data_IF_725393476891
#
_entry.id   IF_725393476891
#
_cell.length_a   1.000
_cell.length_b   1.000
_cell.length_c   1.000
_cell.angle_alpha   90.00
_cell.angle_beta   90.00
_cell.angle_gamma   90.00
#
_symmetry.space_group_name_H-M   'P 1'
#
loop_
_entity.id
_entity.type
_entity.pdbx_description
1 polymer ?
#
# COMPACT_ATOMS: atom_id res chain seq x y z
N UNK A 1 -105.36 67.49 -28.95
CA UNK A 1 -105.37 65.82 -29.59
C UNK A 1 -103.59 65.70 -30.19
N UNK A 2 -102.80 65.37 -29.39
CA UNK A 2 -102.02 64.27 -29.63
C UNK A 2 -100.72 64.32 -28.82
N UNK A 3 -100.06 62.97 -28.73
CA UNK A 3 -99.32 63.15 -27.31
C UNK A 3 -98.21 62.37 -27.49
N UNK A 4 -97.68 62.06 -26.09
CA UNK A 4 -95.90 61.95 -25.48
C UNK A 4 -95.03 62.42 -26.39
N UNK A 5 -94.02 62.30 -25.62
CA UNK A 5 -93.03 61.37 -25.52
C UNK A 5 -91.57 61.67 -24.73
N UNK A 6 -91.44 61.37 -23.46
CA UNK A 6 -90.76 61.18 -22.23
C UNK A 6 -89.05 60.38 -22.82
N UNK A 7 -88.43 61.49 -22.64
CA UNK A 7 -86.86 61.05 -23.18
C UNK A 7 -86.15 60.03 -21.47
N UNK A 8 -85.96 59.25 -21.86
CA UNK A 8 -85.23 58.28 -21.03
C UNK A 8 -83.60 58.67 -21.33
N UNK A 9 -82.82 59.28 -19.82
CA UNK A 9 -81.57 59.22 -20.26
C UNK A 9 -81.24 57.72 -19.81
N UNK A 10 -80.43 57.11 -20.09
CA UNK A 10 -79.69 55.96 -20.00
C UNK A 10 -78.74 56.48 -18.79
N UNK A 11 -79.03 55.48 -17.45
CA UNK A 11 -78.29 55.31 -16.47
C UNK A 11 -76.76 54.83 -17.15
N UNK A 12 -75.85 55.44 -17.33
CA UNK A 12 -74.33 54.55 -17.77
C UNK A 12 -73.74 54.16 -16.26
N UNK A 13 -73.71 53.12 -16.26
CA UNK A 13 -73.35 52.19 -14.60
C UNK A 13 -71.65 52.04 -15.55
N UNK A 14 -71.07 52.81 -14.57
CA UNK A 14 -69.55 52.90 -14.78
C UNK A 14 -69.64 51.41 -14.01
N UNK A 15 -68.84 50.14 -14.53
CA UNK A 15 -68.51 49.00 -13.82
C UNK A 15 -66.45 49.23 -13.83
N UNK A 16 -66.56 49.84 -12.49
CA UNK A 16 -65.15 49.24 -12.39
C UNK A 16 -64.78 48.28 -11.49
N UNK A 17 -63.84 47.71 -13.02
CA UNK A 17 -63.39 46.55 -12.67
C UNK A 17 -61.88 46.64 -11.98
N UNK A 18 -62.17 46.44 -10.32
CA UNK A 18 -61.48 45.61 -9.56
C UNK A 18 -60.39 44.88 -9.81
N UNK A 19 -59.01 45.44 -9.81
CA UNK A 19 -58.01 44.85 -10.31
C UNK A 19 -57.89 43.78 -9.41
N UNK A 20 -58.06 42.34 -10.11
CA UNK A 20 -58.15 40.74 -9.04
C UNK A 20 -57.15 40.91 -8.80
N UNK A 21 -56.58 40.89 -7.44
CA UNK A 21 -55.01 40.82 -7.38
C UNK A 21 -54.79 39.56 -7.62
N UNK A 22 -54.58 38.95 -8.79
CA UNK A 22 -53.89 37.76 -8.42
C UNK A 22 -53.11 37.56 -7.79
N UNK A 23 -53.34 36.82 -6.53
CA UNK A 23 -51.89 36.05 -5.72
C UNK A 23 -51.18 35.36 -6.49
N UNK A 24 -49.98 36.10 -6.65
CA UNK A 24 -48.84 35.34 -7.12
C UNK A 24 -48.82 34.14 -5.86
N UNK A 25 -49.00 33.01 -6.41
CA UNK A 25 -48.59 31.54 -5.39
C UNK A 25 -47.56 31.67 -5.75
N UNK A 26 -46.92 31.61 -4.79
CA UNK A 26 -45.43 31.37 -4.06
C UNK A 26 -45.55 30.14 -4.44
N UNK A 27 -44.35 29.35 -5.61
CA UNK A 27 -44.38 27.54 -5.56
C UNK A 27 -44.18 28.07 -4.42
N UNK A 28 -44.14 26.77 -4.08
CA UNK A 28 -44.21 26.28 -2.08
C UNK A 28 -42.66 26.14 -2.51
N UNK A 29 -41.53 26.56 -1.97
CA UNK A 29 -40.05 25.90 -2.17
C UNK A 29 -40.07 24.55 -1.88
N UNK A 30 -39.31 23.40 -2.58
CA UNK A 30 -39.79 22.67 -1.78
C UNK A 30 -38.11 22.77 -1.23
N UNK A 31 -37.32 21.59 -0.27
CA UNK A 31 -36.60 21.79 0.62
C UNK A 31 -35.86 20.42 1.51
N UNK A 32 -34.88 20.09 1.16
CA UNK A 32 -34.63 18.58 1.74
C UNK A 32 -33.55 18.72 3.15
N UNK A 33 -33.33 18.14 4.23
CA UNK A 33 -32.48 18.07 5.26
C UNK A 33 -31.72 16.78 5.28
N UNK A 34 -30.89 16.83 5.81
CA UNK A 34 -29.79 15.49 5.84
C UNK A 34 -29.09 15.65 7.70
N UNK A 35 -28.97 15.13 8.31
CA UNK A 35 -28.47 14.46 9.35
C UNK A 35 -27.38 13.84 9.51
N UNK A 36 -25.76 13.87 9.50
CA UNK A 36 -25.22 13.04 9.25
C UNK A 36 -24.36 12.66 10.74
N UNK A 37 -24.09 11.81 11.10
CA UNK A 37 -23.40 11.12 11.95
C UNK A 37 -22.33 10.12 11.93
N UNK A 38 -21.33 9.68 13.09
CA UNK A 38 -20.61 8.66 12.54
C UNK A 38 -21.11 7.30 13.06
N UNK A 39 -19.97 6.36 13.19
CA UNK A 39 -20.60 4.91 13.51
C UNK A 39 -20.82 4.88 14.75
N UNK A 40 -20.27 5.75 15.59
CA UNK A 40 -20.51 6.03 17.28
C UNK A 40 -22.10 6.88 17.82
N UNK A 41 -22.90 7.50 16.65
CA UNK A 41 -23.60 8.50 16.96
C UNK A 41 -23.44 10.08 17.10
N UNK A 42 -22.28 10.40 16.85
CA UNK A 42 -21.00 11.34 17.03
C UNK A 42 -22.00 12.86 15.89
N UNK A 43 -22.58 13.90 16.08
CA UNK A 43 -22.78 14.70 14.70
C UNK A 43 -20.99 14.89 14.29
N UNK A 44 -21.39 14.82 12.97
CA UNK A 44 -20.34 14.93 11.87
C UNK A 44 -20.56 16.56 11.70
N UNK A 45 -19.27 17.63 11.85
CA UNK A 45 -19.61 18.84 11.32
C UNK A 45 -18.55 19.17 9.83
N UNK A 46 -18.49 20.21 9.23
CA UNK A 46 -17.88 20.07 7.87
C UNK A 46 -18.35 19.04 6.90
N UNK A 47 -19.08 18.26 7.01
CA UNK A 47 -19.53 17.01 6.20
C UNK A 47 -20.04 17.71 4.98
N UNK A 48 -19.35 17.73 3.71
CA UNK A 48 -20.09 18.05 2.66
C UNK A 48 -20.94 17.34 1.77
N UNK A 49 -22.23 18.10 1.46
CA UNK A 49 -23.32 17.23 1.09
C UNK A 49 -23.73 17.68 -0.03
N UNK A 50 -23.59 16.64 -1.20
CA UNK A 50 -23.71 17.44 -2.61
C UNK A 50 -24.72 16.72 -3.42
N UNK A 51 -25.64 17.80 -4.34
CA UNK A 51 -26.75 17.47 -4.76
C UNK A 51 -26.92 17.98 -5.63
N UNK A 52 -27.35 17.35 -7.24
CA UNK A 52 -26.44 17.77 -7.97
C UNK A 52 -25.43 18.77 -8.35
N UNK A 53 -25.33 20.11 -8.69
CA UNK A 53 -24.22 20.78 -8.72
C UNK A 53 -24.16 21.61 -7.68
N UNK A 54 -24.96 21.43 -6.44
CA UNK A 54 -25.28 21.73 -5.33
C UNK A 54 -24.27 21.16 -4.05
N UNK A 55 -23.52 22.10 -3.23
CA UNK A 55 -23.02 21.62 -2.35
C UNK A 55 -22.89 22.47 -1.02
N UNK A 56 -23.24 21.71 -0.17
CA UNK A 56 -23.50 22.69 1.49
C UNK A 56 -22.54 21.89 2.45
N UNK A 57 -21.95 22.40 3.40
CA UNK A 57 -21.37 21.52 4.40
C UNK A 57 -22.33 21.74 5.89
N UNK A 58 -22.54 20.89 6.27
CA UNK A 58 -23.05 20.44 7.85
C UNK A 58 -22.82 21.43 8.69
N UNK A 59 -23.65 21.61 9.89
CA UNK A 59 -23.21 22.44 11.14
C UNK A 59 -22.93 22.20 12.04
N UNK A 60 -22.75 22.42 13.32
CA UNK A 60 -21.98 21.50 14.79
C UNK A 60 -23.28 20.62 14.91
N UNK A 61 -24.35 21.07 14.69
CA UNK A 61 -25.60 19.49 15.11
C UNK A 61 -25.43 18.25 13.89
N UNK A 62 -23.96 18.88 12.67
CA UNK A 62 -24.14 17.74 11.77
C UNK A 62 -25.07 17.92 10.82
N UNK A 63 -25.93 18.79 10.57
CA UNK A 63 -27.37 19.09 9.87
C UNK A 63 -27.02 19.99 8.38
N UNK A 64 -27.77 19.56 7.35
CA UNK A 64 -27.57 20.38 6.55
C UNK A 64 -28.62 20.74 5.77
N UNK A 65 -29.36 21.66 5.18
CA UNK A 65 -30.66 21.55 4.38
C UNK A 65 -30.05 22.47 3.28
N UNK A 66 -31.40 22.12 1.84
CA UNK A 66 -30.99 22.48 0.93
C UNK A 66 -32.34 22.67 0.43
N UNK A 67 -32.43 23.84 -0.53
CA UNK A 67 -33.36 24.45 -1.35
C UNK A 67 -33.04 23.74 -2.73
N UNK A 68 -34.77 22.95 -3.35
CA UNK A 68 -34.52 22.17 -4.31
C UNK A 68 -35.85 22.84 -4.92
N UNK A 69 -35.65 22.44 -6.31
CA UNK A 69 -36.45 23.17 -7.33
C UNK A 69 -37.83 22.14 -7.42
N UNK A 70 -37.95 21.08 -6.80
CA UNK A 70 -39.20 20.16 -7.05
C UNK A 70 -39.33 18.79 -5.84
N UNK A 71 -40.33 18.56 -5.80
CA UNK A 71 -40.96 17.45 -4.15
C UNK A 71 -39.70 16.01 -5.29
N UNK A 72 -39.23 15.95 -6.01
CA UNK A 72 -38.88 14.52 -6.74
C UNK A 72 -37.86 13.90 -5.67
N UNK A 73 -37.99 12.98 -5.35
CA UNK A 73 -36.48 12.22 -4.78
C UNK A 73 -35.49 12.77 -5.75
N UNK A 74 -34.43 13.31 -4.51
CA UNK A 74 -32.77 12.78 -5.47
C UNK A 74 -31.67 12.59 -4.44
N UNK A 75 -30.98 11.96 -5.32
CA UNK A 75 -29.46 11.23 -4.81
C UNK A 75 -28.76 12.71 -4.33
N UNK A 76 -28.65 11.98 -2.87
CA UNK A 76 -27.20 13.08 -2.32
C UNK A 76 -26.13 12.51 -2.03
N UNK A 77 -24.85 12.66 -2.30
CA UNK A 77 -23.33 12.03 -2.01
C UNK A 77 -23.08 13.24 -0.97
N UNK A 78 -22.90 12.20 0.43
CA UNK A 78 -22.27 13.10 1.17
C UNK A 78 -20.34 12.74 1.45
N UNK A 79 -19.64 13.59 1.97
CA UNK A 79 -18.12 13.39 1.85
C UNK A 79 -17.77 13.89 3.23
N UNK A 80 -16.63 13.78 3.83
CA UNK A 80 -16.14 14.67 5.44
C UNK A 80 -14.74 13.42 4.72
N UNK A 81 -13.77 14.33 5.75
CA UNK A 81 -12.63 13.92 5.62
C UNK A 81 -12.02 12.74 6.66
N UNK A 82 -11.68 11.93 6.47
CA UNK A 82 -11.28 10.28 7.51
C UNK A 82 -12.67 9.90 7.81
N UNK A 83 -13.50 9.63 6.13
CA UNK A 83 -15.30 9.14 6.46
C UNK A 83 -15.18 8.55 5.08
N UNK A 84 -15.75 7.37 4.82
CA UNK A 84 -16.16 6.64 3.59
C UNK A 84 -17.31 7.84 3.39
N UNK A 85 -17.73 7.83 1.52
CA UNK A 85 -18.73 8.89 1.08
C UNK A 85 -20.01 8.19 1.25
N UNK A 86 -20.73 8.38 1.47
CA UNK A 86 -22.35 7.58 1.77
C UNK A 86 -22.87 8.34 0.23
N UNK A 87 -23.90 7.82 -0.44
CA UNK A 87 -24.67 8.04 -0.98
C UNK A 87 -26.53 7.47 -0.48
N UNK A 88 -26.89 9.17 -0.60
CA UNK A 88 -28.56 8.73 0.15
C UNK A 88 -30.08 9.02 -0.55
N UNK A 89 -30.91 8.78 -0.93
CA UNK A 89 -31.80 9.49 -1.11
C UNK A 89 -32.84 10.53 -0.31
N UNK A 90 -33.06 12.02 -0.70
CA UNK A 90 -33.88 12.85 -0.29
C UNK A 90 -35.19 12.60 -1.13
N UNK A 91 -36.15 13.21 -0.10
CA UNK A 91 -37.68 13.14 0.09
C UNK A 91 -37.58 14.43 0.09
N UNK A 92 -37.86 15.79 -0.48
CA UNK A 92 -38.23 16.83 -0.71
C UNK A 92 -39.68 17.34 -0.05
N UNK A 93 -39.38 17.91 1.06
CA UNK A 93 -40.93 18.53 1.47
C UNK A 93 -41.27 20.07 0.99
N UNK A 94 -42.13 20.42 0.08
CA UNK A 94 -43.00 21.62 -0.40
C UNK A 94 -44.08 22.18 0.46
N UNK A 95 -43.61 23.64 1.51
CA UNK A 95 -44.39 23.82 1.93
C UNK A 95 -44.61 23.86 3.36
N UNK A 96 -43.74 23.01 3.67
CA UNK A 96 -43.32 22.42 5.33
C UNK A 96 -42.42 21.74 5.61
N UNK A 97 -41.46 22.00 6.71
CA UNK A 97 -40.09 21.80 7.07
C UNK A 97 -39.64 20.29 6.75
N UNK A 98 -38.37 20.16 6.79
CA UNK A 98 -38.37 18.31 5.88
C UNK A 98 -37.81 17.72 6.93
N UNK A 99 -37.76 16.73 7.11
CA UNK A 99 -37.47 15.78 8.42
C UNK A 99 -36.01 15.54 7.62
N UNK A 100 -35.26 15.45 8.63
CA UNK A 100 -33.89 15.29 8.33
C UNK A 100 -33.18 13.74 8.03
N UNK A 101 -32.66 13.40 6.65
CA UNK A 101 -32.78 11.88 6.80
C UNK A 101 -31.39 11.72 6.93
N UNK A 102 -31.53 10.42 7.93
CA UNK A 102 -30.42 10.24 9.03
C UNK A 102 -29.15 9.84 7.79
N UNK A 103 -27.83 10.34 7.37
CA UNK A 103 -27.35 8.99 7.32
C UNK A 103 -25.72 8.82 8.04
N UNK A 104 -25.18 7.68 8.35
CA UNK A 104 -23.81 7.22 9.10
C UNK A 104 -22.77 7.09 8.19
N UNK A 105 -21.36 7.96 8.71
CA UNK A 105 -20.80 7.69 7.87
C UNK A 105 -20.09 6.78 8.59
N UNK A 106 -19.21 6.01 7.84
CA UNK A 106 -17.99 5.32 8.72
C UNK A 106 -17.14 5.60 8.32
N UNK A 107 -15.98 6.02 9.66
CA UNK A 107 -14.34 6.17 9.51
C UNK A 107 -13.91 5.36 8.45
N UNK A 108 -13.52 6.47 8.07
CA UNK A 108 -11.79 5.41 6.97
C UNK A 108 -10.54 5.21 7.98
N UNK A 109 -11.17 3.96 8.23
CA UNK A 109 -10.20 2.72 8.61
C UNK A 109 -10.29 1.73 7.65
N UNK A 110 -10.13 1.80 6.61
CA UNK A 110 -10.05 0.60 5.65
C UNK A 110 -8.49 0.50 5.96
N UNK A 111 -8.32 -0.63 6.85
CA UNK A 111 -7.27 -1.79 7.33
C UNK A 111 -7.71 -3.01 6.81
N UNK A 112 -7.08 -3.07 5.73
CA UNK A 112 -7.57 -4.81 5.22
C UNK A 112 -7.04 -5.27 6.33
N UNK A 113 -8.17 -6.44 6.19
CA UNK A 113 -8.18 -7.50 7.18
C UNK A 113 -6.25 -7.87 7.35
N UNK A 114 -5.66 -8.20 8.79
CA UNK A 114 -5.03 -8.59 9.75
C UNK A 114 -4.36 -9.41 8.95
N UNK A 115 -3.01 -9.38 8.40
CA UNK A 115 -2.72 -10.79 7.83
C UNK A 115 -1.71 -11.91 8.85
N UNK A 116 -2.23 -13.10 9.23
CA UNK A 116 -0.99 -13.51 10.25
C UNK A 116 -0.35 -14.34 9.58
N UNK A 117 1.18 -14.08 9.89
CA UNK A 117 1.72 -14.70 9.64
C UNK A 117 2.61 -15.84 10.75
N UNK A 118 2.52 -17.22 10.42
CA UNK A 118 2.83 -18.11 11.73
C UNK A 118 3.86 -18.32 11.51
N UNK A 119 4.96 -18.72 12.51
CA UNK A 119 6.10 -19.20 12.31
C UNK A 119 6.13 -21.14 12.18
N UNK A 120 4.81 -21.21 11.82
CA UNK A 120 4.46 -23.16 11.35
C UNK A 120 4.82 -23.00 9.67
N UNK A 121 4.04 -22.02 9.37
CA UNK A 121 4.54 -22.15 7.55
C UNK A 121 5.99 -22.02 6.97
N UNK A 122 6.30 -22.93 6.44
CA UNK A 122 7.87 -23.08 5.78
C UNK A 122 6.98 -21.65 4.50
N UNK A 123 7.63 -20.90 3.98
CA UNK A 123 7.65 -20.00 2.80
C UNK A 123 8.19 -21.11 1.83
N UNK A 124 7.38 -21.21 0.89
CA UNK A 124 7.68 -21.72 -0.41
C UNK A 124 8.33 -20.67 -1.43
N UNK A 125 10.00 -21.13 -1.54
CA UNK A 125 10.68 -20.18 -2.05
C UNK A 125 10.75 -20.38 -3.81
N UNK A 126 10.27 -19.72 -5.00
CA UNK A 126 10.32 -20.10 -6.16
C UNK A 126 11.32 -19.22 -6.92
N UNK A 127 12.04 -20.04 -8.28
CA UNK A 127 12.97 -19.06 -8.89
C UNK A 127 14.48 -19.28 -8.61
N UNK A 128 15.35 -18.95 -9.52
CA UNK A 128 16.66 -18.75 -9.09
C UNK A 128 17.36 -18.56 -7.52
N UNK A 129 16.52 -17.61 -6.86
CA UNK A 129 16.99 -17.74 -5.80
C UNK A 129 16.84 -17.83 -4.56
N UNK A 130 15.77 -19.00 -4.94
CA UNK A 130 14.98 -19.95 -4.16
C UNK A 130 15.97 -20.62 -2.89
N UNK A 131 17.01 -20.88 -3.67
CA UNK A 131 17.89 -21.71 -2.84
C UNK A 131 19.01 -21.20 -1.80
N UNK A 132 18.70 -19.60 -2.14
CA UNK A 132 19.68 -17.96 -1.25
C UNK A 132 18.47 -18.06 0.05
N UNK A 133 17.22 -18.04 -0.70
CA UNK A 133 15.92 -17.74 0.67
C UNK A 133 15.99 -19.18 1.64
N UNK A 134 15.88 -19.69 0.99
CA UNK A 134 15.71 -21.08 1.65
C UNK A 134 17.21 -21.06 2.41
N UNK A 135 18.47 -21.26 2.52
CA UNK A 135 20.01 -21.06 3.21
C UNK A 135 19.56 -19.77 4.36
N UNK A 136 19.16 -18.51 4.02
CA UNK A 136 18.78 -17.39 4.83
C UNK A 136 18.28 -17.63 5.62
N UNK A 137 16.69 -18.66 5.47
CA UNK A 137 15.45 -18.76 6.37
C UNK A 137 16.16 -20.12 7.30
N UNK A 138 17.11 -20.88 6.99
CA UNK A 138 17.65 -21.55 7.77
C UNK A 138 18.54 -20.56 8.90
N UNK A 139 19.55 -19.93 8.74
CA UNK A 139 20.43 -19.13 9.26
C UNK A 139 21.21 -19.07 9.35
N UNK A 140 22.25 -20.49 8.39
CA UNK A 140 23.38 -21.07 8.75
C UNK A 140 24.61 -20.05 8.80
N UNK A 141 24.40 -18.99 8.08
CA UNK A 141 25.42 -17.99 7.56
C UNK A 141 25.05 -16.52 7.83
N UNK A 142 25.51 -15.71 7.32
CA UNK A 142 25.34 -14.12 7.26
C UNK A 142 25.18 -13.91 6.18
N UNK A 143 23.70 -13.05 5.91
CA UNK A 143 23.16 -13.16 4.47
C UNK A 143 23.53 -11.29 4.58
N UNK A 144 23.46 -10.94 2.84
CA UNK A 144 22.91 -9.49 2.79
C UNK A 144 22.06 -9.72 1.92
N UNK A 145 20.52 -9.11 1.65
CA UNK A 145 19.93 -8.84 0.83
C UNK A 145 20.51 -7.23 -0.05
N UNK A 146 19.81 -7.25 -1.40
CA UNK A 146 19.95 -6.23 -1.77
C UNK A 146 19.37 -4.78 -1.09
N UNK A 147 18.45 -5.22 -0.50
CA UNK A 147 17.70 -4.28 0.58
C UNK A 147 19.02 -3.72 1.44
N UNK A 148 19.69 -5.03 2.42
CA UNK A 148 20.12 -4.77 3.09
C UNK A 148 21.62 -3.73 3.01
N UNK A 149 22.33 -4.08 1.55
CA UNK A 149 23.06 -2.97 0.68
C UNK A 149 23.09 -1.94 1.21
N UNK A 150 21.64 -1.62 0.28
CA UNK A 150 20.89 -0.07 0.31
C UNK A 150 20.82 0.70 1.31
N UNK A 151 20.13 0.27 2.16
CA UNK A 151 20.16 0.57 3.54
C UNK A 151 21.31 1.07 4.23
N UNK A 152 22.73 0.22 3.94
CA UNK A 152 24.13 0.78 4.86
C UNK A 152 24.69 1.62 3.67
N UNK A 153 24.12 1.49 2.15
CA UNK A 153 24.98 2.81 1.28
C UNK A 153 25.95 1.85 1.38
N UNK A 154 26.09 0.53 0.68
CA UNK A 154 27.30 0.06 0.36
C UNK A 154 27.66 0.64 -1.08
N UNK A 155 28.62 1.08 -1.01
CA UNK A 155 29.23 1.73 -2.51
C UNK A 155 30.35 0.22 -2.89
N UNK A 156 30.83 -0.72 -2.09
CA UNK A 156 31.61 -1.38 -2.27
C UNK A 156 30.98 -2.87 -1.48
N UNK A 157 31.63 -3.99 -2.28
CA UNK A 157 31.05 -5.66 -1.30
C UNK A 157 31.71 -5.70 -0.13
N UNK A 158 33.17 -4.68 -0.24
CA UNK A 158 33.98 -5.04 0.95
C UNK A 158 32.77 -4.23 2.49
N UNK A 159 32.09 -3.44 1.55
CA UNK A 159 32.22 -2.39 2.61
C UNK A 159 30.71 -3.36 3.67
N UNK A 160 30.32 -3.71 2.96
CA UNK A 160 29.19 -5.14 4.01
C UNK A 160 30.32 -6.66 4.38
N UNK A 161 30.93 -6.84 3.18
CA UNK A 161 32.07 -8.28 3.91
C UNK A 161 32.37 -7.75 5.46
N UNK A 162 33.43 -6.69 5.69
CA UNK A 162 34.10 -6.24 6.61
C UNK A 162 33.46 -6.05 7.96
N UNK A 163 32.11 -6.29 7.88
CA UNK A 163 31.19 -6.02 8.86
C UNK A 163 30.94 -7.72 10.04
N UNK A 164 31.57 -8.59 8.74
CA UNK A 164 31.06 -10.27 9.22
C UNK A 164 32.27 -10.48 9.87
N UNK A 165 32.26 -10.84 11.48
CA UNK A 165 33.31 -11.40 12.35
C UNK A 165 33.66 -12.63 11.69
N UNK A 166 34.77 -12.69 11.51
CA UNK A 166 35.85 -14.42 11.11
C UNK A 166 36.55 -14.20 10.51
N UNK A 167 36.43 -13.01 9.13
CA UNK A 167 36.67 -13.09 7.89
C UNK A 167 38.20 -12.74 7.94
N UNK A 168 38.37 -11.78 8.95
CA UNK A 168 39.91 -10.93 9.21
C UNK A 168 41.15 -11.88 9.83
N UNK A 169 40.39 -13.05 10.88
CA UNK A 169 40.76 -14.05 11.69
C UNK A 169 41.75 -15.15 10.71
N UNK A 170 40.57 -15.28 9.30
CA UNK A 170 41.45 -16.57 8.58
C UNK A 170 42.00 -15.89 7.29
N UNK A 171 42.50 -15.07 7.57
CA UNK A 171 43.23 -14.12 6.64
C UNK A 171 42.71 -13.25 5.26
N UNK A 172 41.22 -13.98 5.60
CA UNK A 172 40.60 -12.92 4.27
C UNK A 172 40.26 -11.47 4.51
N UNK A 173 41.28 -11.07 4.41
CA UNK A 173 40.95 -9.60 3.74
C UNK A 173 40.28 -9.11 2.53
N UNK A 174 38.90 -8.83 2.91
CA UNK A 174 38.33 -7.68 1.18
C UNK A 174 39.11 -6.51 0.84
N UNK A 175 39.28 -6.77 -0.25
CA UNK A 175 40.44 -6.10 -0.67
C UNK A 175 42.43 -6.30 -0.62
N UNK A 176 43.10 -6.54 -1.26
CA UNK A 176 44.65 -6.49 -1.47
C UNK A 176 44.84 -7.08 -2.46
N UNK A 177 44.32 -7.18 -3.39
CA UNK A 177 45.42 -7.62 -4.90
C UNK A 177 47.10 -6.71 -4.77
N UNK A 178 47.85 -7.55 -3.43
CA UNK A 178 49.42 -7.43 -3.33
C UNK A 178 50.11 -8.09 -4.47
N UNK A 179 50.66 -7.42 -5.87
CA UNK A 179 51.72 -7.51 -6.44
C UNK A 179 53.03 -7.17 -5.00
N UNK A 180 53.29 -8.09 -4.51
CA UNK A 180 55.01 -7.96 -3.43
C UNK A 180 54.60 -9.74 -2.76
N UNK A 181 55.78 -10.31 -3.40
CA UNK A 181 56.94 -10.36 -3.37
C UNK A 181 57.97 -10.96 -2.39
N UNK A 182 57.61 -12.67 -2.47
CA UNK A 182 58.60 -13.86 -1.84
C UNK A 182 57.66 -14.51 -0.11
N UNK A 183 56.87 -14.76 0.38
CA UNK A 183 56.89 -15.47 0.90
C UNK A 183 55.88 -16.88 0.65
N UNK A 184 55.99 -17.91 1.42
CA UNK A 184 55.37 -19.14 0.76
C UNK A 184 53.70 -19.12 0.22
N UNK A 185 53.15 -19.65 -0.87
CA UNK A 185 51.80 -19.85 -1.19
C UNK A 185 51.00 -20.76 -0.34
N UNK A 186 51.22 -21.38 0.66
CA UNK A 186 50.84 -22.23 1.78
C UNK A 186 49.84 -21.58 2.77
N UNK A 187 50.19 -20.74 3.36
CA UNK A 187 49.33 -19.91 4.26
C UNK A 187 48.06 -19.03 3.81
N UNK A 188 48.09 -18.40 2.68
CA UNK A 188 46.22 -17.90 2.24
C UNK A 188 45.29 -18.37 2.06
N UNK A 189 44.35 -18.84 3.01
CA UNK A 189 43.29 -19.18 3.40
C UNK A 189 41.87 -18.23 2.54
N UNK A 190 41.54 -18.74 1.34
CA UNK A 190 40.65 -18.45 0.54
C UNK A 190 39.48 -19.02 0.58
N UNK A 191 38.67 -18.11 0.79
CA UNK A 191 36.96 -19.00 0.74
C UNK A 191 36.76 -19.29 -0.61
N UNK A 192 35.65 -20.55 -0.53
CA UNK A 192 35.20 -20.79 -2.30
C UNK A 192 34.24 -19.82 -2.52
N UNK A 193 34.55 -19.08 -3.83
CA UNK A 193 33.53 -18.46 -3.97
C UNK A 193 32.47 -19.09 -5.34
N UNK A 194 31.20 -18.82 -4.82
CA UNK A 194 30.14 -19.38 -5.38
C UNK A 194 29.13 -18.01 -6.26
N UNK A 195 29.13 -18.00 -7.70
CA UNK A 195 28.44 -16.95 -7.97
C UNK A 195 27.44 -17.35 -9.14
N UNK A 196 26.30 -17.36 -8.97
CA UNK A 196 24.85 -17.75 -9.30
C UNK A 196 24.42 -19.61 -8.75
N UNK A 197 25.23 -20.07 -8.00
CA UNK A 197 25.55 -20.98 -7.70
C UNK A 197 26.10 -22.12 -8.41
N UNK A 198 27.56 -21.53 -9.20
CA UNK A 198 28.50 -22.10 -9.86
C UNK A 198 29.57 -21.47 -9.01
N UNK A 199 30.32 -22.73 -8.62
CA UNK A 199 31.59 -22.87 -8.06
C UNK A 199 32.81 -22.12 -8.96
N UNK A 200 33.45 -21.05 -8.59
CA UNK A 200 34.30 -20.10 -9.46
C UNK A 200 35.90 -21.01 -9.03
N UNK A 201 36.31 -22.00 -9.72
CA UNK A 201 38.05 -22.81 -9.79
C UNK A 201 38.82 -21.89 -9.47
N UNK A 202 39.15 -20.95 -9.35
CA UNK A 202 40.25 -20.36 -9.03
C UNK A 202 40.50 -19.20 -8.51
N UNK A 203 41.11 -19.24 -7.18
CA UNK A 203 41.05 -18.75 -5.47
C UNK A 203 42.53 -18.22 -6.35
N UNK A 204 42.34 -16.50 -6.51
CA UNK A 204 43.59 -15.77 -6.86
C UNK A 204 43.36 -14.72 -7.71
N UNK A 205 42.17 -14.81 -8.34
CA UNK A 205 42.07 -13.12 -9.75
C UNK A 205 40.69 -12.30 -9.26
N UNK A 206 39.77 -13.15 -8.68
CA UNK A 206 38.46 -12.51 -8.61
C UNK A 206 38.76 -12.07 -7.29
N UNK A 207 38.55 -10.49 -7.30
CA UNK A 207 38.51 -9.34 -6.48
C UNK A 207 37.09 -9.49 -5.57
N UNK A 208 36.52 -9.03 -4.55
CA UNK A 208 35.58 -9.33 -4.26
C UNK A 208 35.44 -7.71 -4.62
N UNK A 209 36.19 -6.70 -4.48
CA UNK A 209 35.69 -5.04 -5.26
C UNK A 209 35.26 -4.55 -6.46
N UNK A 210 35.44 -6.37 -7.34
CA UNK A 210 34.71 -6.19 -8.87
C UNK A 210 33.46 -6.25 -8.47
N UNK A 211 32.63 -6.55 -8.04
CA UNK A 211 31.34 -6.42 -7.78
C UNK A 211 30.60 -5.43 -6.94
N UNK A 212 29.63 -4.99 -7.72
CA UNK A 212 29.08 -3.42 -7.47
C UNK A 212 27.79 -3.87 -6.78
N UNK A 213 27.76 -3.50 -5.48
CA UNK A 213 25.98 -4.09 -4.80
C UNK A 213 24.86 -3.47 -5.53
N UNK A 214 24.68 -3.15 -6.32
CA UNK A 214 23.94 -2.63 -7.02
C UNK A 214 23.29 -3.42 -7.92
N UNK A 215 24.38 -4.46 -8.51
CA UNK A 215 23.99 -5.46 -9.43
C UNK A 215 24.05 -7.12 -8.42
N UNK A 216 23.65 -6.55 -7.53
CA UNK A 216 23.27 -7.91 -6.90
C UNK A 216 22.04 -8.09 -6.23
N UNK A 217 21.60 -9.11 -6.09
CA UNK A 217 20.24 -9.72 -5.18
C UNK A 217 20.59 -10.01 -4.53
N UNK A 218 21.70 -11.14 -3.89
CA UNK A 218 22.11 -10.85 -2.13
C UNK A 218 23.39 -11.98 -3.04
N UNK A 219 23.70 -11.85 -1.24
CA UNK A 219 25.12 -12.37 -0.84
C UNK A 219 24.88 -13.08 0.68
N UNK A 220 25.57 -13.97 0.73
CA UNK A 220 25.69 -15.30 1.54
C UNK A 220 27.51 -15.63 1.89
N UNK A 221 26.93 -15.38 2.92
CA UNK A 221 28.55 -15.89 3.43
C UNK A 221 28.65 -16.40 4.73
N UNK A 222 29.72 -17.51 4.52
CA UNK A 222 29.63 -18.92 5.99
C UNK A 222 31.51 -18.85 6.52
N UNK A 223 31.93 -18.05 7.33
CA UNK A 223 32.91 -17.46 7.54
C UNK A 223 34.26 -19.14 7.70
N UNK A 224 33.48 -20.59 7.97
CA UNK A 224 33.87 -21.52 8.50
C UNK A 224 32.99 -22.86 7.79
N UNK A 225 33.70 -24.11 6.86
CA UNK A 225 32.83 -25.20 6.83
C UNK A 225 31.76 -25.96 7.92
N UNK A 226 32.13 -25.47 9.05
CA UNK A 226 30.92 -26.07 9.81
C UNK A 226 29.79 -25.57 9.56
N UNK A 227 29.44 -23.81 9.29
CA UNK A 227 28.36 -23.59 8.55
C UNK A 227 28.40 -23.46 7.22
N UNK A 228 29.15 -23.88 6.30
CA UNK A 228 29.24 -24.09 4.90
C UNK A 228 27.78 -25.47 4.53
N UNK A 229 26.67 -24.98 3.50
CA UNK A 229 26.05 -25.86 3.13
C UNK A 229 26.59 -27.16 2.23
N UNK A 230 25.86 -28.26 2.69
CA UNK A 230 26.39 -29.68 2.37
C UNK A 230 27.03 -29.66 0.52
N UNK A 231 25.91 -28.75 -0.15
CA UNK A 231 26.02 -28.48 -1.65
C UNK A 231 27.73 -27.92 -2.31
N UNK A 232 27.60 -27.03 -1.35
CA UNK A 232 29.28 -26.12 -1.55
C UNK A 232 30.34 -26.94 -0.72
N UNK A 233 30.13 -27.61 0.52
CA UNK A 233 31.04 -28.42 0.94
C UNK A 233 31.71 -29.03 -0.29
N UNK A 234 31.27 -30.04 -0.57
CA UNK A 234 31.11 -30.97 -2.18
C UNK A 234 31.89 -30.14 -3.10
N UNK A 235 32.04 -28.96 -3.50
CA UNK A 235 33.00 -28.04 -4.38
C UNK A 235 34.46 -27.23 -3.74
N UNK A 236 34.26 -28.15 -2.41
CA UNK A 236 35.08 -26.78 -2.14
C UNK A 236 36.71 -27.31 -2.22
N UNK A 237 37.55 -28.38 -2.98
CA UNK A 237 38.38 -28.80 -3.04
C UNK A 237 39.12 -29.00 -1.83
N UNK A 238 39.02 -28.74 -0.73
CA UNK A 238 39.31 -28.87 0.61
C UNK A 238 40.10 -27.85 1.45
N UNK A 239 39.32 -26.20 0.82
CA UNK A 239 39.93 -25.25 1.99
C UNK A 239 38.63 -25.16 3.01
N UNK A 240 39.17 -24.80 4.10
CA UNK A 240 38.27 -24.94 4.95
C UNK A 240 38.22 -23.34 5.55
N UNK A 241 38.10 -22.42 4.64
CA UNK A 241 38.41 -21.11 5.11
C UNK A 241 36.76 -20.51 4.75
N UNK A 242 36.33 -21.13 4.79
CA UNK A 242 34.46 -20.54 4.56
C UNK A 242 34.28 -20.26 2.68
N UNK A 243 33.04 -20.18 2.52
CA UNK A 243 32.23 -19.72 1.46
C UNK A 243 31.55 -18.15 1.42
N UNK A 244 31.61 -17.91 0.50
CA UNK A 244 31.09 -16.61 -0.05
C UNK A 244 30.46 -16.88 -1.52
N UNK A 245 29.37 -16.77 -1.22
CA UNK A 245 28.10 -17.21 -2.82
C UNK A 245 27.37 -15.44 -3.18
N UNK A 246 27.60 -15.41 -4.18
CA UNK A 246 27.33 -14.58 -4.60
C UNK A 246 26.04 -14.27 -5.74
N UNK A 247 24.78 -13.59 -5.36
CA UNK A 247 24.29 -14.22 -6.21
C UNK A 247 23.99 -12.76 -7.18
N UNK A 248 24.00 -12.95 -8.87
CA UNK A 248 23.55 -11.20 -9.58
C UNK A 248 22.22 -11.14 -9.53
N UNK A 249 21.94 -9.84 -9.88
CA UNK A 249 20.85 -9.50 -10.30
C UNK A 249 20.49 -9.72 -12.13
N UNK A 250 20.38 -10.87 -12.38
CA UNK A 250 19.91 -10.65 -13.95
C UNK A 250 18.33 -10.69 -13.87
N UNK A 251 18.06 -10.38 -15.18
CA UNK A 251 16.21 -10.55 -15.63
C UNK A 251 15.29 -11.65 -15.63
N UNK A 252 16.45 -12.84 -14.62
CA UNK A 252 15.65 -13.90 -14.66
C UNK A 252 15.51 -14.67 -12.74
N UNK A 253 16.61 -13.70 -12.18
CA UNK A 253 16.62 -13.78 -11.35
C UNK A 253 15.77 -12.37 -10.02
N UNK A 254 15.41 -11.73 -11.30
CA UNK A 254 14.51 -10.69 -11.54
C UNK A 254 12.88 -11.36 -11.85
N UNK A 255 12.42 -11.08 -11.56
CA UNK A 255 10.43 -11.75 -12.31
C UNK A 255 10.92 -11.01 -12.95
N UNK A 256 10.56 -11.33 -14.23
CA UNK A 256 10.36 -10.43 -15.68
C UNK A 256 8.37 -10.68 -15.79
N UNK A 257 8.19 -9.81 -14.60
CA UNK A 257 6.57 -9.13 -15.50
C UNK A 257 6.66 -7.90 -14.43
N UNK A 258 7.60 -6.63 -14.93
CA UNK A 258 7.69 -5.41 -14.10
C UNK A 258 8.50 -4.77 -15.37
N UNK A 259 8.20 -4.78 -16.84
CA UNK A 259 8.63 -4.00 -17.81
C UNK A 259 7.54 -3.74 -17.85
N UNK A 260 6.16 -3.31 -17.71
CA UNK A 260 5.50 -2.60 -18.76
C UNK A 260 4.76 -1.73 -17.30
N UNK A 261 4.95 -1.56 -16.22
CA UNK A 261 5.23 -0.28 -14.95
C UNK A 261 6.37 0.55 -15.24
N UNK A 262 6.24 1.41 -16.14
CA UNK A 262 7.51 2.32 -16.59
C UNK A 262 8.02 2.85 -15.13
N UNK A 263 8.82 2.91 -14.59
CA UNK A 263 10.29 4.20 -14.25
C UNK A 263 9.85 5.15 -13.07
N UNK A 264 8.88 5.15 -12.68
CA UNK A 264 8.21 6.92 -11.77
C UNK A 264 7.29 5.91 -10.84
N UNK A 265 7.67 6.46 -9.70
CA UNK A 265 6.69 6.19 -8.31
C UNK A 265 5.22 6.45 -9.51
N UNK A 266 4.16 6.06 -8.57
CA UNK A 266 2.55 6.36 -9.45
C UNK A 266 2.21 7.82 -8.78
N UNK A 267 2.06 8.68 -9.52
CA UNK A 267 1.50 10.07 -9.40
C UNK A 267 0.55 9.95 -8.43
N UNK A 268 0.54 11.04 -7.05
CA UNK A 268 -0.86 11.31 -6.69
C UNK A 268 -1.59 11.70 -6.92
N UNK A 269 -1.87 12.19 -7.91
CA UNK A 269 -3.05 12.40 -8.58
C UNK A 269 -3.86 11.57 -9.36
N UNK A 270 -3.35 10.29 -9.24
CA UNK A 270 -3.31 8.84 -10.06
C UNK A 270 -3.27 8.12 -8.43
N UNK A 271 -3.60 8.02 -7.46
CA UNK A 271 -3.82 7.10 -6.71
C UNK A 271 -4.70 7.79 -5.85
N UNK A 272 -5.69 6.87 -5.94
CA UNK A 272 -6.99 6.66 -5.22
C UNK A 272 -7.39 6.54 -3.05
N UNK A 273 -7.62 6.81 -2.60
CA UNK A 273 -8.34 6.46 -1.41
C UNK A 273 -9.34 5.64 -1.40
N UNK A 274 -9.27 5.40 0.04
CA UNK A 274 -10.72 4.35 0.09
C UNK A 274 -12.14 4.97 -0.31
N UNK A 275 -12.01 5.91 0.05
CA UNK A 275 -13.34 7.13 -0.18
C UNK A 275 -13.65 7.20 -1.99
N UNK A 276 -12.51 7.09 -2.47
CA UNK A 276 -12.57 7.35 -4.10
C UNK A 276 -12.84 6.18 -4.91
N UNK A 277 -13.18 5.05 -4.42
CA UNK A 277 -13.12 4.19 -5.02
C UNK A 277 -14.52 3.14 -4.89
N UNK A 278 -15.07 2.65 -6.18
CA UNK A 278 -16.33 1.79 -5.82
C UNK A 278 -16.22 0.37 -5.01
N UNK A 279 -14.89 -0.26 -5.32
CA UNK A 279 -15.06 -1.28 -4.95
C UNK A 279 -13.13 -1.30 -4.15
N UNK A 280 -12.98 -1.61 -3.21
CA UNK A 280 -11.39 -1.31 -2.42
C UNK A 280 -10.82 -2.55 -2.98
N UNK A 281 -9.18 -2.57 -3.01
CA UNK A 281 -8.71 -3.40 -3.28
C UNK A 281 -8.14 -4.40 -2.08
N UNK A 282 -7.96 -5.50 -1.93
CA UNK A 282 -7.83 -6.46 -1.16
C UNK A 282 -6.73 -7.57 -1.47
N UNK A 283 -6.24 -8.12 -0.17
CA UNK A 283 -5.08 -8.89 -0.63
C UNK A 283 -5.57 -10.09 -1.10
N UNK A 284 -5.14 -10.79 -2.20
CA UNK A 284 -5.44 -12.23 -2.23
C UNK A 284 -4.41 -13.13 -1.90
N UNK A 285 -5.28 -13.35 -0.74
CA UNK A 285 -4.30 -14.74 -0.04
C UNK A 285 -4.37 -16.10 -0.47
N UNK A 286 -4.74 -16.59 -1.87
CA UNK A 286 -4.73 -17.14 -2.30
C UNK A 286 -3.00 -17.40 -3.71
N UNK A 287 -2.56 -16.22 -3.91
CA UNK A 287 -1.82 -15.66 -4.81
C UNK A 287 -0.67 -15.08 -3.76
N UNK A 288 -0.93 -14.67 -3.04
CA UNK A 288 0.03 -13.69 -1.63
C UNK A 288 1.04 -14.66 -1.54
N UNK A 289 2.11 -14.43 -0.86
CA UNK A 289 3.42 -15.29 -0.24
C UNK A 289 3.63 -14.32 0.41
N UNK A 290 2.83 -14.44 2.22
CA UNK A 290 3.47 -13.89 3.28
C UNK A 290 4.52 -13.13 3.52
N UNK A 291 5.28 -12.22 4.18
CA UNK A 291 6.50 -12.00 4.67
C UNK A 291 7.04 -13.25 5.30
N UNK A 292 7.61 -13.68 5.36
CA UNK A 292 9.01 -14.24 6.42
C UNK A 292 9.18 -13.93 7.42
N UNK A 293 8.57 -14.76 8.42
CA UNK A 293 8.61 -14.68 10.28
C UNK A 293 10.49 -14.72 10.08
N UNK A 294 11.03 -13.39 10.26
CA UNK A 294 12.61 -13.03 11.12
C UNK A 294 12.82 -14.26 11.95
N UNK A 295 14.07 -14.96 11.74
CA UNK A 295 14.57 -16.60 12.68
C UNK A 295 14.97 -16.20 13.87
N UNK A 296 15.34 -14.80 14.29
CA UNK A 296 15.84 -14.35 15.25
C UNK A 296 14.82 -13.83 16.60
N UNK A 297 14.06 -13.82 16.11
CA UNK A 297 12.85 -13.53 16.36
C UNK A 297 12.04 -14.68 16.56
N UNK A 298 11.61 -15.88 15.66
CA UNK A 298 11.13 -16.87 15.71
C UNK A 298 12.06 -18.07 17.13
N UNK A 299 13.30 -17.98 17.10
CA UNK A 299 13.92 -18.80 17.88
C UNK A 299 13.79 -17.91 19.45
N UNK A 300 13.52 -16.77 19.69
CA UNK A 300 13.24 -16.58 20.99
C UNK A 300 11.29 -16.39 20.73
N UNK A 301 10.60 -17.07 19.90
CA UNK A 301 9.21 -16.75 20.27
C UNK A 301 8.39 -15.34 20.94
N UNK A 302 9.20 -14.55 19.91
CA UNK A 302 9.27 -12.73 20.09
C UNK A 302 7.55 -12.54 19.31
N UNK A 303 6.48 -12.37 19.52
CA UNK A 303 5.39 -12.20 18.94
C UNK A 303 5.41 -10.63 18.14
N UNK A 304 5.21 -10.22 16.94
CA UNK A 304 4.80 -8.49 16.79
C UNK A 304 3.94 -8.35 15.87
N UNK A 305 3.59 -6.98 15.84
CA UNK A 305 2.97 -6.75 14.70
C UNK A 305 3.51 -5.61 13.70
N UNK A 306 3.20 -5.16 12.50
CA UNK A 306 3.67 -4.03 11.67
C UNK A 306 2.54 -3.41 11.15
N UNK A 307 2.20 -2.42 10.66
CA UNK A 307 1.34 -1.63 10.15
C UNK A 307 2.00 -0.99 8.85
N UNK A 308 1.42 -1.19 7.93
CA UNK A 308 2.17 -0.19 6.97
C UNK A 308 1.35 0.14 6.17
N UNK A 309 1.44 1.37 4.76
CA UNK A 309 0.62 1.96 4.41
C UNK A 309 1.73 1.35 2.48
N UNK A 310 0.65 1.32 1.62
CA UNK A 310 1.39 0.98 0.58
C UNK A 310 0.53 1.50 -0.79
N UNK A 311 0.91 1.66 -1.75
CA UNK A 311 0.11 2.06 -2.97
C UNK A 311 0.06 0.62 -3.66
N UNK A 312 -1.23 -0.39 -4.12
CA UNK A 312 -2.01 -1.16 -4.99
C UNK A 312 -1.88 -0.45 -6.43
N UNK A 313 -1.34 -1.03 -7.09
CA UNK A 313 -1.72 -0.69 -8.70
C UNK A 313 -2.73 -1.11 -9.31
N UNK A 314 -2.77 -0.24 -10.32
CA UNK A 314 -4.54 -0.91 -11.05
C UNK A 314 -3.98 -2.19 -11.58
N UNK A 315 -2.61 -2.96 -11.68
CA UNK A 315 -2.70 -4.62 -12.13
C UNK A 315 -2.32 -5.31 -10.38
N UNK A 316 -2.76 -4.74 -9.41
CA UNK A 316 -3.26 -5.37 -8.37
C UNK A 316 -1.78 -5.61 -7.48
N UNK A 317 -0.63 -5.01 -8.13
CA UNK A 317 0.75 -5.06 -7.43
C UNK A 317 0.86 -3.80 -6.47
N UNK A 318 1.08 -4.06 -5.09
CA UNK A 318 2.04 -3.22 -4.29
C UNK A 318 3.09 -2.66 -5.37
N UNK A 319 3.32 -1.24 -5.30
CA UNK A 319 4.35 -0.25 -4.95
C UNK A 319 5.30 -0.07 -4.32
N UNK A 320 6.00 -1.01 -4.06
CA UNK A 320 7.25 -1.05 -2.77
C UNK A 320 7.80 0.04 -2.81
N UNK A 321 7.80 0.94 -4.02
CA UNK A 321 8.81 2.46 -3.67
C UNK A 321 8.07 3.32 -2.61
N UNK A 322 6.70 3.60 -3.08
CA UNK A 322 5.72 3.98 -2.10
C UNK A 322 4.99 3.45 -1.05
N UNK A 323 5.38 2.17 -0.23
CA UNK A 323 5.46 1.85 1.05
C UNK A 323 6.47 2.73 1.95
N UNK A 324 5.38 2.86 2.90
CA UNK A 324 5.95 3.04 4.23
C UNK A 324 5.17 2.39 5.56
N UNK A 325 6.23 1.61 6.54
CA UNK A 325 6.11 1.50 7.81
C UNK A 325 6.14 2.31 8.57
N UNK A 326 4.74 2.30 9.32
CA UNK A 326 3.67 3.45 9.71
C UNK A 326 3.99 3.04 11.15
N UNK A 327 3.81 1.52 11.96
CA UNK A 327 4.48 1.40 13.35
C UNK A 327 5.49 -0.29 13.48
N UNK A 328 6.08 -0.80 13.80
CA UNK A 328 6.32 -2.11 14.20
C UNK A 328 6.89 -1.83 15.25
N UNK A 329 6.39 -3.43 15.90
CA UNK A 329 6.72 -3.82 17.28
C UNK A 329 8.15 -4.16 17.44
N UNK A 330 8.69 -4.62 16.07
CA UNK A 330 9.80 -4.68 16.03
C UNK A 330 10.84 -4.30 14.87
N UNK A 331 12.16 -3.97 14.76
CA UNK A 331 12.41 -2.93 12.96
C UNK A 331 12.13 -4.13 12.38
N UNK A 332 12.85 -5.82 13.21
CA UNK A 332 13.23 -7.04 11.82
C UNK A 332 12.24 -7.54 11.65
N UNK A 333 10.47 -7.52 12.08
CA UNK A 333 9.60 -7.38 11.60
C UNK A 333 9.50 -6.58 10.12
N UNK A 334 9.19 -5.19 10.59
CA UNK A 334 9.20 -4.21 9.55
C UNK A 334 10.19 -4.23 8.49
N UNK A 335 11.17 -4.72 8.17
CA UNK A 335 12.14 -5.10 7.44
C UNK A 335 11.91 -6.34 6.77
N UNK A 336 11.17 -7.38 7.51
CA UNK A 336 10.57 -8.49 6.76
C UNK A 336 9.81 -8.60 5.79
N UNK A 337 8.50 -7.19 6.27
CA UNK A 337 7.73 -6.88 5.59
C UNK A 337 7.60 -6.22 3.89
N UNK A 338 8.97 -5.38 4.03
CA UNK A 338 9.05 -4.76 3.24
C UNK A 338 9.85 -6.00 2.02
N UNK A 339 10.73 -6.71 2.13
CA UNK A 339 11.35 -7.86 2.01
C UNK A 339 10.19 -8.52 0.94
N UNK A 340 9.19 -8.85 1.88
CA UNK A 340 8.06 -9.83 1.21
C UNK A 340 7.09 -9.11 0.52
N UNK A 341 7.33 -7.52 0.61
CA UNK A 341 5.79 -7.14 -0.20
C UNK A 341 5.71 -7.10 -1.76
N UNK A 342 7.17 -7.15 -2.24
CA UNK A 342 6.53 -7.28 -3.46
C UNK A 342 5.98 -9.12 -3.95
N UNK A 343 6.07 -9.71 -3.24
CA UNK A 343 5.23 -10.73 -3.53
C UNK A 343 3.98 -10.70 -3.25
N UNK A 344 3.31 -10.01 -2.69
CA UNK A 344 2.12 -9.87 -1.91
C UNK A 344 0.97 -9.40 -3.40
N UNK A 345 0.26 -10.10 -3.78
CA UNK A 345 -0.54 -9.63 -4.76
C UNK A 345 -2.29 -9.39 -4.37
N UNK A 346 -3.08 -8.11 -4.88
CA UNK A 346 -4.00 -7.88 -4.44
C UNK A 346 -4.99 -7.87 -5.99
N UNK A 347 -6.20 -8.10 -5.23
CA UNK A 347 -7.33 -7.92 -6.08
C UNK A 347 -7.27 -6.08 -6.48
N UNK A 348 -6.98 -5.36 -7.85
CA UNK A 348 -6.94 -4.37 -7.49
C UNK A 348 -8.48 -3.58 -7.19
N UNK A 349 -8.03 -2.07 -6.46
CA UNK A 349 -9.09 -1.36 -6.64
C UNK A 349 -10.09 -0.67 -7.65
N UNK A 350 -11.43 -1.17 -7.83
CA UNK A 350 -12.53 -0.47 -8.94
C UNK A 350 -12.99 1.14 -8.91
N UNK A 351 -12.99 1.63 -9.85
CA UNK A 351 -13.78 2.78 -9.77
C UNK A 351 -14.51 3.17 -11.09
N UNK A 352 -16.18 3.35 -10.82
CA UNK A 352 -16.67 2.95 -12.15
C UNK A 352 -16.25 1.69 -13.21
N UNK A 353 -16.30 0.34 -12.66
CA UNK A 353 -15.76 -1.02 -13.04
C UNK A 353 -14.42 -1.04 -13.17
N UNK A 354 -13.99 0.16 -13.48
CA UNK A 354 -12.08 0.01 -14.14
C UNK A 354 -11.51 0.20 -12.89
N UNK A 355 -10.24 -0.86 -13.08
CA UNK A 355 -8.95 -1.15 -12.08
C UNK A 355 -8.11 0.74 -12.05
N UNK A 356 -8.37 0.20 -10.67
CA UNK A 356 -7.40 1.77 -10.37
C UNK A 356 -6.42 1.95 -9.36
N UNK A 357 -5.46 2.54 -9.28
CA UNK A 357 -4.60 2.52 -8.22
C UNK A 357 -5.12 3.30 -7.01
N UNK A 358 -4.46 2.39 -5.72
CA UNK A 358 -5.26 2.80 -4.21
C UNK A 358 -4.30 2.82 -2.94
N UNK A 359 -4.00 3.89 -2.36
CA UNK A 359 -3.30 3.68 -0.87
C UNK A 359 -4.44 3.00 0.02
N UNK A 360 -3.68 2.10 0.14
CA UNK A 360 -4.21 0.77 1.17
C UNK A 360 -2.86 0.92 2.68
N UNK A 361 -3.87 0.57 3.30
CA UNK A 361 -3.20 0.29 4.86
C UNK A 361 -3.29 -0.92 5.03
N UNK A 362 -2.39 -1.77 6.08
CA UNK A 362 -2.56 -3.14 6.16
C UNK A 362 -2.09 -3.35 7.71
N UNK A 363 -2.11 -4.67 8.37
CA UNK A 363 -1.25 -4.97 9.66
C UNK A 363 -1.49 -5.65 9.24
N UNK A 364 0.17 -6.55 9.65
CA UNK A 364 0.52 -8.02 9.21
C UNK A 364 1.04 -8.27 11.07
N UNK A 365 0.53 -9.63 11.52
CA UNK A 365 0.77 -9.88 12.74
C UNK A 365 1.34 -10.92 12.39
N UNK A 366 2.80 -11.29 13.45
CA UNK A 366 3.63 -12.21 13.45
C UNK A 366 3.23 -12.99 14.99
N UNK A 367 2.89 -14.44 14.46
CA UNK A 367 2.48 -15.21 15.93
C UNK A 367 4.18 -16.32 16.01
N UNK A 368 4.27 -16.60 17.10
CA UNK A 368 5.01 -17.51 17.29
C UNK A 368 4.91 -19.11 17.01
N UNK A 369 3.86 -18.87 18.03
CA UNK A 369 2.55 -20.22 18.60
C UNK A 369 1.41 -19.89 17.76
N UNK A 370 0.50 -20.62 17.08
CA UNK A 370 -0.81 -20.53 17.06
C UNK A 370 -2.00 -20.83 18.19
#
# INVERSE_FOLDING_TARGET
>A
MLPLRWLQVPLLTLILAAPDSVLAQSAATCSAAVAVRDSGGRALHDATVIVGEGAVRTDTAGEARFILGSSTPVYARVRRLGYAPARLMLFPSCGLPPIATLVTLDPIAARLRTVTVSAARRPVYSGPLAPFYERRARGDGVFFTHADMLQRNAQRLSDVLRTVNGLGELGMRPGLGGRNGGRRAAERCYPLLIIDGMAQSAIGEISTEGFDPRGLAGVEVYPDASRTPPEFLALNNGSRCGTIAIWSRRSDTYMPEARLARNNAIPDSLIFEAGDVDQLAQLDTTRSVTPVYPVTLRRKAIDGEVSLEVVVASDGRPDARQAKVLSATHRAFGDAVLDGLALLRFEPARRNEQPVAQRVRMTIAFKAND
#
